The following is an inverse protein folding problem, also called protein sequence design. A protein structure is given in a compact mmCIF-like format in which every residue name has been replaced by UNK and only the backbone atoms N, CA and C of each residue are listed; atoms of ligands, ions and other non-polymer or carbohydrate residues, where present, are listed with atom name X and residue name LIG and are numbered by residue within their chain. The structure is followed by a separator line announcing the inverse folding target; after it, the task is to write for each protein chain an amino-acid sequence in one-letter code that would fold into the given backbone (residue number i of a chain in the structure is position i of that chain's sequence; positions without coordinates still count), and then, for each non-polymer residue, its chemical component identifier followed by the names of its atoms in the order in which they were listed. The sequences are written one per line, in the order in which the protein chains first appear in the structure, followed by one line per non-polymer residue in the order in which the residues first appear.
data_IF_106656307687
#
_entry.id   IF_106656307687
#
_cell.length_a   1.000
_cell.length_b   1.000
_cell.length_c   1.000
_cell.angle_alpha   90.00
_cell.angle_beta   90.00
_cell.angle_gamma   90.00
#
_symmetry.space_group_name_H-M   'P 1'
#
loop_
_entity.id
_entity.type
_entity.pdbx_description
1 polymer ?
#
# COMPACT_ATOMS: atom_id res chain seq x y z
N UNK A 1 -17.14 28.50 23.76
CA UNK A 1 -18.68 27.61 23.98
C UNK A 1 -18.71 27.39 25.25
N UNK A 2 -17.61 26.24 25.69
CA UNK A 2 -17.88 25.48 26.85
C UNK A 2 -17.86 26.43 28.09
N UNK A 3 -17.13 27.64 27.97
CA UNK A 3 -16.29 27.89 29.17
C UNK A 3 -17.67 29.42 29.08
N UNK A 4 -17.85 29.76 28.54
CA UNK A 4 -19.28 30.87 28.22
C UNK A 4 -20.28 30.66 28.42
N UNK A 5 -21.01 29.28 28.86
CA UNK A 5 -22.07 28.59 29.39
C UNK A 5 -22.20 27.42 30.12
N UNK A 6 -20.52 27.94 30.95
CA UNK A 6 -20.63 26.90 32.15
C UNK A 6 -21.24 25.38 31.88
N UNK A 7 -21.22 25.04 31.06
CA UNK A 7 -21.43 23.57 30.31
C UNK A 7 -20.53 22.66 30.78
N UNK A 8 -20.57 21.53 31.67
CA UNK A 8 -19.63 20.55 31.43
C UNK A 8 -19.12 20.14 30.67
N UNK A 9 -18.12 19.56 29.92
CA UNK A 9 -17.77 18.98 28.39
C UNK A 9 -18.21 18.28 28.54
N UNK A 10 -19.01 16.83 28.87
CA UNK A 10 -19.08 15.24 28.96
C UNK A 10 -20.92 16.29 28.78
N UNK A 11 -21.82 17.49 29.37
CA UNK A 11 -22.78 17.71 28.56
C UNK A 11 -23.12 18.42 27.22
N UNK A 12 -21.88 19.22 26.56
CA UNK A 12 -21.78 19.75 25.47
C UNK A 12 -21.35 18.88 24.24
N UNK A 13 -20.62 17.46 25.11
CA UNK A 13 -20.46 16.41 23.84
C UNK A 13 -21.24 15.69 23.82
N UNK A 14 -22.50 15.49 24.76
CA UNK A 14 -23.73 14.27 24.59
C UNK A 14 -24.46 15.41 23.60
N UNK A 15 -25.06 16.59 23.53
CA UNK A 15 -25.47 17.49 22.88
C UNK A 15 -24.74 17.45 21.39
N UNK A 16 -23.50 17.77 21.32
CA UNK A 16 -23.11 17.56 20.17
C UNK A 16 -23.06 16.59 19.15
N UNK A 17 -23.00 15.68 19.55
CA UNK A 17 -22.76 13.69 19.36
C UNK A 17 -21.34 13.95 18.90
N UNK A 18 -20.40 14.47 19.66
CA UNK A 18 -18.82 14.20 19.69
C UNK A 18 -18.72 13.78 20.62
N UNK A 19 -17.40 12.48 20.33
CA UNK A 19 -16.39 12.07 21.48
C UNK A 19 -16.06 12.89 22.49
N UNK A 20 -16.07 12.83 23.54
CA UNK A 20 -14.77 13.62 24.78
C UNK A 20 -13.53 13.42 24.43
N UNK A 21 -12.90 12.79 23.68
CA UNK A 21 -11.58 12.78 23.00
C UNK A 21 -11.52 13.86 21.60
N UNK A 22 -12.46 13.56 20.88
CA UNK A 22 -12.66 14.81 19.95
C UNK A 22 -12.30 16.04 20.67
N UNK A 23 -13.09 17.02 21.87
CA UNK A 23 -12.88 18.24 22.26
C UNK A 23 -12.11 18.04 23.33
N UNK A 24 -10.92 17.17 23.46
CA UNK A 24 -9.76 17.29 24.15
C UNK A 24 -8.50 17.97 23.52
N UNK A 25 -7.61 18.94 23.98
CA UNK A 25 -6.69 19.77 23.51
C UNK A 25 -5.52 18.61 22.96
N UNK A 26 -5.01 18.57 21.80
CA UNK A 26 -3.94 17.80 21.48
C UNK A 26 -2.62 18.34 22.43
N UNK A 27 -2.14 16.72 22.86
CA UNK A 27 -1.26 17.19 23.70
C UNK A 27 -0.06 17.43 23.49
N UNK A 28 0.40 19.04 24.20
CA UNK A 28 1.08 19.77 24.00
C UNK A 28 2.84 19.12 24.30
N UNK A 29 3.58 18.98 23.32
CA UNK A 29 5.13 18.66 23.94
C UNK A 29 5.78 19.73 25.30
N UNK A 30 5.79 18.64 25.87
CA UNK A 30 6.64 19.61 26.97
C UNK A 30 7.72 20.09 27.02
N UNK A 31 8.13 21.06 27.19
CA UNK A 31 9.57 21.82 27.25
C UNK A 31 10.84 20.86 27.58
N UNK A 32 10.53 20.09 28.64
CA UNK A 32 11.81 18.70 28.52
C UNK A 32 12.07 17.49 27.30
N UNK A 33 11.15 17.61 26.61
CA UNK A 33 10.92 16.65 25.21
C UNK A 33 11.29 17.82 24.13
N UNK A 34 11.85 19.02 24.11
CA UNK A 34 11.64 19.52 22.78
C UNK A 34 13.10 18.94 22.42
N UNK A 35 14.32 18.79 23.52
CA UNK A 35 15.67 18.63 22.89
C UNK A 35 15.93 17.32 22.13
N UNK A 36 14.96 16.82 22.91
CA UNK A 36 15.22 15.23 22.24
C UNK A 36 14.26 15.37 21.03
N UNK A 37 13.00 15.91 20.70
CA UNK A 37 11.97 15.92 19.43
C UNK A 37 13.48 16.73 18.52
N UNK A 38 14.37 17.56 18.84
CA UNK A 38 14.52 17.95 17.78
C UNK A 38 15.73 16.98 17.61
N UNK A 39 17.13 16.11 17.74
CA UNK A 39 17.67 15.39 17.96
C UNK A 39 16.77 14.24 17.04
N UNK A 40 15.98 13.97 17.03
CA UNK A 40 14.80 13.14 16.03
C UNK A 40 14.78 13.34 14.95
N UNK A 41 14.32 14.80 14.69
CA UNK A 41 14.22 15.55 13.80
C UNK A 41 15.51 15.27 12.85
N UNK A 42 16.62 15.92 13.48
CA UNK A 42 17.72 15.89 12.80
C UNK A 42 18.32 14.63 12.28
N UNK A 43 18.33 12.94 13.04
CA UNK A 43 18.06 11.73 12.82
C UNK A 43 17.45 11.75 11.21
N UNK A 44 16.08 12.13 11.12
CA UNK A 44 14.99 11.67 10.00
C UNK A 44 15.63 12.10 9.23
N UNK A 45 15.88 13.95 9.12
CA UNK A 45 16.38 14.37 8.11
C UNK A 45 17.04 14.33 7.49
N UNK A 46 18.47 13.65 8.14
CA UNK A 46 19.76 12.91 7.37
C UNK A 46 18.91 11.56 6.76
N UNK A 47 18.37 10.68 7.42
CA UNK A 47 17.61 9.43 6.69
C UNK A 47 15.90 9.56 6.75
N UNK A 48 15.41 10.01 5.32
CA UNK A 48 14.20 10.11 4.62
C UNK A 48 13.22 8.77 4.87
N UNK A 49 14.53 7.72 4.81
CA UNK A 49 13.38 6.32 4.53
C UNK A 49 13.54 5.74 5.85
N UNK A 50 14.01 5.96 7.01
CA UNK A 50 14.19 5.27 7.96
C UNK A 50 12.81 5.55 8.63
N UNK A 51 11.93 4.34 9.66
CA UNK A 51 11.14 4.34 10.22
C UNK A 51 11.44 4.31 11.74
N UNK A 52 10.43 4.45 12.82
CA UNK A 52 10.72 4.78 14.45
C UNK A 52 11.80 3.99 15.19
N UNK A 53 11.82 2.76 14.36
CA UNK A 53 12.87 1.44 15.23
C UNK A 53 14.22 2.18 15.14
N UNK A 54 14.86 2.15 13.52
CA UNK A 54 16.12 2.60 12.80
C UNK A 54 16.31 3.69 13.53
N UNK A 55 15.34 4.95 13.94
CA UNK A 55 15.83 6.15 14.48
C UNK A 55 15.98 5.72 15.96
N UNK A 56 15.19 5.20 16.66
CA UNK A 56 15.63 4.58 17.78
C UNK A 56 16.86 3.89 18.27
N UNK A 57 17.26 3.05 17.11
CA UNK A 57 18.53 2.35 17.63
C UNK A 57 19.69 3.39 17.37
N UNK A 58 19.63 4.46 16.03
CA UNK A 58 20.71 5.22 15.92
C UNK A 58 20.78 6.24 17.20
N UNK A 59 19.63 6.65 18.07
CA UNK A 59 20.02 7.16 19.04
C UNK A 59 20.35 6.38 20.17
N UNK A 60 20.00 5.63 20.70
CA UNK A 60 20.58 4.64 21.23
C UNK A 60 22.16 4.85 21.60
N UNK A 61 22.74 4.41 20.41
CA UNK A 61 24.20 4.75 19.50
C UNK A 61 24.59 5.92 20.14
N UNK A 62 24.20 6.73 19.83
CA UNK A 62 24.44 8.15 19.89
C UNK A 62 24.57 8.27 21.57
N UNK A 63 24.13 7.63 22.61
CA UNK A 63 24.32 7.75 23.99
C UNK A 63 22.42 8.01 24.51
N UNK A 64 21.82 8.03 23.85
CA UNK A 64 20.26 8.48 24.15
C UNK A 64 19.65 7.01 24.87
N UNK A 65 18.89 7.11 25.79
CA UNK A 65 18.72 6.63 26.85
C UNK A 65 17.17 6.27 26.64
N UNK A 66 16.33 7.30 26.28
CA UNK A 66 15.24 7.78 26.11
C UNK A 66 14.08 5.97 25.37
N UNK A 67 13.24 6.22 26.42
CA UNK A 67 12.47 4.29 26.29
C UNK A 67 11.67 5.03 24.59
N UNK A 68 11.34 3.52 24.09
CA UNK A 68 10.95 3.60 22.52
C UNK A 68 10.03 3.90 22.84
N UNK A 69 8.70 4.20 23.96
CA UNK A 69 7.57 4.55 24.35
C UNK A 69 7.49 6.31 23.75
N UNK A 70 8.61 6.74 24.83
CA UNK A 70 8.41 8.28 24.88
C UNK A 70 9.20 8.80 23.16
N UNK A 71 9.87 7.63 22.57
CA UNK A 71 10.63 8.17 21.14
C UNK A 71 9.55 8.49 20.30
N UNK A 72 8.43 6.88 20.19
CA UNK A 72 7.52 7.03 19.36
C UNK A 72 6.34 8.17 19.85
N UNK A 73 6.33 8.61 20.80
CA UNK A 73 5.03 9.65 21.00
C UNK A 73 5.51 10.56 20.02
N UNK A 74 7.22 11.18 20.24
CA UNK A 74 7.43 12.64 19.93
C UNK A 74 8.20 12.20 18.79
N UNK A 75 7.85 11.28 18.13
CA UNK A 75 8.28 11.07 16.46
C UNK A 75 6.50 11.03 15.94
N UNK A 76 5.68 10.39 16.32
CA UNK A 76 4.47 10.90 15.91
C UNK A 76 4.09 12.43 15.97
N UNK A 77 4.19 12.97 17.24
CA UNK A 77 3.66 14.94 17.07
C UNK A 77 4.73 15.60 16.52
N UNK A 78 5.42 14.99 15.86
CA UNK A 78 6.73 15.80 14.89
C UNK A 78 6.50 15.52 13.49
N UNK A 79 5.41 14.24 13.10
CA UNK A 79 4.64 14.33 11.71
C UNK A 79 5.65 13.70 11.04
N UNK A 80 7.03 12.22 12.15
CA UNK A 80 7.41 12.20 11.07
C UNK A 80 7.42 10.42 10.71
N UNK A 81 5.95 10.30 10.69
CA UNK A 81 5.57 8.80 10.70
C UNK A 81 5.75 8.84 8.83
N UNK A 82 6.49 7.42 8.27
CA UNK A 82 6.69 6.96 6.40
C UNK A 82 5.40 6.99 6.23
N UNK A 83 5.08 7.77 4.98
CA UNK A 83 3.93 7.14 4.27
C UNK A 83 4.00 5.93 3.68
N UNK A 84 2.58 5.52 3.79
CA UNK A 84 2.63 3.85 2.96
C UNK A 84 2.67 4.05 1.84
N UNK A 85 3.57 3.23 1.00
CA UNK A 85 3.99 3.02 -0.18
C UNK A 85 2.49 2.75 -0.77
N UNK A 86 1.73 3.05 -2.02
CA UNK A 86 0.45 2.80 -2.47
C UNK A 86 1.09 2.62 -3.60
N UNK A 87 0.47 1.80 -4.46
CA UNK A 87 0.71 0.95 -5.76
C UNK A 87 0.42 1.96 -6.86
N UNK A 88 1.31 2.49 -7.36
CA UNK A 88 1.12 3.71 -8.26
C UNK A 88 0.61 2.65 -9.93
N UNK A 89 -1.05 3.48 -9.66
CA UNK A 89 -1.77 3.01 -11.48
C UNK A 89 -0.77 3.69 -12.78
N UNK A 90 -0.86 2.86 -13.10
CA UNK A 90 -0.51 3.54 -14.75
C UNK A 90 -1.84 3.98 -15.04
N UNK A 91 -1.33 5.08 -15.71
CA UNK A 91 -2.81 5.71 -17.07
C UNK A 91 -3.19 4.40 -17.98
N UNK A 92 -4.42 4.49 -18.08
CA UNK A 92 -5.30 3.87 -18.70
C UNK A 92 -4.63 3.96 -20.32
N UNK A 93 -3.75 3.06 -20.98
CA UNK A 93 -3.79 2.62 -22.27
C UNK A 93 -5.01 2.68 -23.24
N UNK A 94 -5.19 3.86 -24.30
CA UNK A 94 -5.91 3.49 -25.17
C UNK A 94 -5.57 2.45 -25.72
N UNK A 95 -6.77 1.20 -25.68
CA UNK A 95 -6.96 0.01 -26.16
C UNK A 95 -6.85 0.17 -27.54
N UNK A 96 -5.76 0.24 -28.70
CA UNK A 96 -5.80 0.17 -29.94
C UNK A 96 -6.90 -1.23 -30.34
N UNK A 97 -7.53 -1.31 -31.54
CA UNK A 97 -7.72 -3.16 -32.24
C UNK A 97 -7.03 -3.23 -32.74
N UNK A 98 -6.83 -4.50 -32.12
CA UNK A 98 -5.87 -5.77 -32.73
C UNK A 98 -5.75 -6.23 -34.35
N UNK A 99 -5.28 -6.39 -35.30
CA UNK A 99 -5.93 -6.64 -36.66
C UNK A 99 -6.15 -7.80 -36.95
N UNK A 100 -6.70 -8.28 -37.37
CA UNK A 100 -7.84 -9.63 -37.83
C UNK A 100 -7.36 -10.45 -38.20
N UNK A 101 -6.63 -11.82 -38.39
CA UNK A 101 -6.12 -12.93 -39.15
C UNK A 101 -7.63 -12.53 -40.59
N UNK A 102 -6.23 -13.03 -41.54
CA UNK A 102 -6.99 -13.13 -42.91
C UNK A 102 -6.80 -14.80 -43.29
N UNK A 103 -5.76 -15.59 -42.76
CA UNK A 103 -5.77 -16.83 -43.44
C UNK A 103 -5.07 -17.73 -42.05
N UNK A 104 -5.56 -18.94 -41.79
CA UNK A 104 -4.85 -20.03 -40.89
C UNK A 104 -3.29 -20.30 -40.69
N UNK A 105 -2.70 -19.89 -39.63
CA UNK A 105 -1.30 -19.66 -39.28
C UNK A 105 -0.65 -18.55 -39.74
N UNK A 106 -1.46 -17.29 -39.66
CA UNK A 106 -1.24 -15.89 -40.11
C UNK A 106 -0.64 -14.89 -38.59
N UNK A 107 -1.40 -15.53 -37.81
CA UNK A 107 -1.58 -14.88 -36.72
C UNK A 107 -2.08 -15.99 -34.96
N UNK A 108 -0.96 -16.21 -34.12
CA UNK A 108 -0.84 -16.71 -33.13
C UNK A 108 -1.30 -15.80 -32.06
N UNK A 109 -2.14 -16.34 -30.87
CA UNK A 109 -2.04 -15.71 -29.71
C UNK A 109 -1.54 -16.87 -28.62
N UNK A 110 -0.26 -16.37 -28.01
CA UNK A 110 0.00 -16.78 -26.57
C UNK A 110 0.07 -16.83 -25.54
N UNK A 111 -0.89 -17.13 -24.48
CA UNK A 111 -0.39 -16.77 -23.28
C UNK A 111 -0.28 -18.07 -22.29
N UNK A 112 -0.01 -17.15 -21.31
CA UNK A 112 0.70 -18.43 -20.28
C UNK A 112 -0.56 -18.49 -18.68
N UNK A 113 -0.42 -19.14 -18.46
CA UNK A 113 -1.69 -18.88 -17.19
C UNK A 113 -0.69 -20.17 -15.97
N UNK A 114 -0.48 -19.50 -14.89
CA UNK A 114 0.12 -20.18 -13.77
C UNK A 114 -1.15 -20.63 -12.49
N UNK A 115 -0.73 -21.76 -12.72
CA UNK A 115 -1.37 -22.04 -11.30
C UNK A 115 -0.75 -22.81 -10.25
N UNK A 116 -0.91 -23.46 -9.14
CA UNK A 116 -0.69 -24.05 -8.15
C UNK A 116 -1.13 -25.77 -7.35
N UNK A 117 -0.57 -27.01 -7.79
CA UNK A 117 -1.19 -28.18 -7.47
C UNK A 117 -1.36 -28.01 -5.55
N UNK A 118 -1.69 -29.26 -5.52
CA UNK A 118 -2.52 -29.28 -3.89
C UNK A 118 -1.34 -29.21 -3.28
N UNK A 119 -0.21 -29.94 -3.36
CA UNK A 119 0.79 -29.94 -2.96
C UNK A 119 1.88 -28.97 -3.08
N UNK A 120 1.31 -27.40 -3.32
CA UNK A 120 2.38 -26.42 -3.36
C UNK A 120 3.35 -26.27 -4.76
N UNK A 121 3.29 -27.56 -5.69
CA UNK A 121 4.02 -27.20 -6.37
C UNK A 121 3.56 -26.39 -7.72
N UNK A 122 4.11 -25.36 -8.52
CA UNK A 122 3.75 -24.71 -9.31
C UNK A 122 4.28 -24.63 -10.55
N UNK A 123 3.18 -24.77 -11.00
CA UNK A 123 3.25 -25.25 -12.96
C UNK A 123 2.58 -23.52 -13.61
N UNK A 124 3.31 -23.69 -15.18
CA UNK A 124 2.90 -22.66 -16.26
C UNK A 124 2.00 -23.71 -16.89
N UNK A 125 1.23 -23.10 -17.74
CA UNK A 125 0.53 -23.67 -19.15
C UNK A 125 0.92 -22.69 -20.22
N UNK A 126 1.33 -23.29 -21.04
CA UNK A 126 1.73 -22.47 -22.63
C UNK A 126 0.12 -22.90 -23.31
N UNK A 127 -0.63 -21.59 -23.48
CA UNK A 127 -1.84 -21.71 -24.14
C UNK A 127 -1.43 -20.96 -25.85
N UNK A 128 -1.77 -21.60 -26.75
CA UNK A 128 -1.37 -21.81 -28.30
C UNK A 128 -2.52 -21.17 -28.63
N UNK A 129 -3.15 -20.12 -29.26
CA UNK A 129 -4.25 -19.78 -30.09
C UNK A 129 -3.78 -19.57 -31.44
N UNK A 130 -4.62 -19.60 -32.90
CA UNK A 130 -4.93 -19.43 -33.62
C UNK A 130 -5.85 -18.46 -33.95
N UNK A 131 -5.81 -17.18 -33.91
CA UNK A 131 -6.79 -16.16 -34.26
C UNK A 131 -7.38 -16.06 -35.68
N UNK A 132 -7.02 -16.66 -36.71
CA UNK A 132 -8.17 -17.02 -37.38
C UNK A 132 -9.21 -17.63 -37.15
N UNK A 133 -8.71 -18.94 -36.20
CA UNK A 133 -9.94 -19.72 -36.50
C UNK A 133 -11.18 -19.10 -34.54
N UNK A 134 -10.89 -17.93 -34.29
CA UNK A 134 -11.72 -17.18 -33.64
C UNK A 134 -12.62 -16.51 -33.36
N UNK A 135 -14.02 -17.13 -33.41
CA UNK A 135 -15.25 -16.15 -33.39
C UNK A 135 -15.53 -15.76 -34.69
N UNK A 136 -16.31 -16.28 -36.20
CA UNK A 136 -16.85 -16.27 -36.87
C UNK A 136 -17.67 -17.07 -37.62
N UNK A 137 -16.99 -18.55 -37.79
CA UNK A 137 -16.83 -19.61 -38.90
C UNK A 137 -18.15 -20.50 -38.77
N UNK A 138 -19.14 -21.05 -38.53
CA UNK A 138 -19.87 -21.59 -38.54
C UNK A 138 -19.47 -23.08 -39.32
N UNK A 139 -18.47 -23.52 -38.55
CA UNK A 139 -17.63 -24.80 -38.90
C UNK A 139 -17.50 -25.53 -37.49
N UNK A 140 -18.23 -26.74 -36.86
CA UNK A 140 -17.51 -27.50 -35.85
C UNK A 140 -16.06 -27.60 -35.42
N UNK A 141 -15.92 -27.85 -34.33
CA UNK A 141 -14.89 -28.07 -33.33
C UNK A 141 -13.93 -29.00 -34.05
N UNK A 142 -12.51 -28.36 -33.72
CA UNK A 142 -11.21 -28.85 -33.28
C UNK A 142 -9.92 -27.22 -33.23
N UNK A 143 -10.61 -27.08 -31.72
CA UNK A 143 -9.30 -26.13 -31.22
C UNK A 143 -8.43 -26.96 -31.03
N UNK A 144 -7.22 -27.30 -31.59
CA UNK A 144 -5.74 -28.01 -30.62
C UNK A 144 -5.58 -27.06 -29.91
N UNK A 145 -6.43 -27.33 -28.36
CA UNK A 145 -5.53 -26.95 -27.43
C UNK A 145 -4.64 -27.46 -27.11
N UNK A 146 -3.57 -27.26 -28.09
CA UNK A 146 -2.01 -27.90 -27.37
C UNK A 146 -1.71 -27.01 -26.28
N UNK A 147 -2.53 -27.77 -24.95
CA UNK A 147 -1.67 -26.94 -23.53
C UNK A 147 -0.38 -27.92 -23.35
N UNK A 148 0.73 -27.31 -23.42
CA UNK A 148 1.29 -27.30 -22.90
C UNK A 148 1.73 -27.17 -21.79
N UNK A 149 2.38 -28.27 -20.43
CA UNK A 149 2.91 -28.22 -19.25
C UNK A 149 3.93 -27.96 -19.72
N UNK A 150 4.43 -26.58 -18.94
CA UNK A 150 5.73 -26.07 -18.90
C UNK A 150 5.98 -26.44 -17.02
N UNK A 151 6.83 -27.27 -16.02
CA UNK A 151 6.79 -27.59 -15.27
C UNK A 151 7.79 -26.43 -14.66
#
# INVERSE_FOLDING_TARGET
MISEKKLSQRKACRWTGLSRNAMTAPVAVKDKDKGLQERIRQVAKRYKHWGLLKIHYKLRKQGETANHKRIRRLYRLAGLTLPRKVKKRLPEAVRQPLPKATACNNCWSLDFTSDSLADGRKFRTLNVLDDYNGTGHPAGSIGYRNRLLLT
#
